data_IF_763737364286
#
_entry.id   IF_763737364286
#
_cell.length_a   1.000
_cell.length_b   1.000
_cell.length_c   1.000
_cell.angle_alpha   90.00
_cell.angle_beta   90.00
_cell.angle_gamma   90.00
#
_symmetry.space_group_name_H-M   'P 1'
#
loop_
_entity.id
_entity.type
_entity.pdbx_description
1 polymer ?
#
# COMPACT_ATOMS: atom_id res chain seq x y z
N UNK A 1 15.93 9.68 -7.32
CA UNK A 1 14.01 8.52 -7.00
C UNK A 1 14.03 7.26 -7.91
N UNK A 2 13.95 6.43 -7.18
CA UNK A 2 13.34 4.89 -8.11
C UNK A 2 12.09 5.09 -8.74
N UNK A 3 12.28 4.45 -10.27
CA UNK A 3 11.29 4.63 -11.12
C UNK A 3 10.30 4.06 -10.44
N UNK A 4 10.35 3.23 -9.38
CA UNK A 4 9.41 2.13 -8.57
C UNK A 4 8.57 3.12 -7.54
N UNK A 5 9.20 4.42 -7.17
CA UNK A 5 8.44 5.41 -6.20
C UNK A 5 7.82 6.47 -6.98
N UNK A 6 8.11 6.71 -7.93
CA UNK A 6 7.37 7.72 -8.97
C UNK A 6 6.41 7.10 -9.64
N UNK A 7 6.56 5.96 -9.94
CA UNK A 7 5.29 4.84 -10.46
C UNK A 7 4.11 5.06 -8.55
N UNK A 8 4.35 4.67 -7.66
CA UNK A 8 3.82 5.10 -6.59
C UNK A 8 2.76 6.01 -6.61
N UNK A 9 3.67 6.70 -6.51
CA UNK A 9 3.21 8.40 -6.21
C UNK A 9 2.27 8.58 -7.46
N UNK A 10 2.40 8.46 -8.55
CA UNK A 10 1.53 8.71 -9.50
C UNK A 10 0.19 7.95 -9.67
N UNK A 11 0.36 6.53 -9.30
CA UNK A 11 -0.96 6.13 -9.07
C UNK A 11 -1.66 6.77 -7.55
N UNK A 12 -0.82 7.01 -6.83
CA UNK A 12 -1.16 7.98 -5.18
C UNK A 12 -2.15 8.89 -6.24
N UNK A 13 -1.54 10.24 -6.58
CA UNK A 13 -1.98 11.23 -7.25
C UNK A 13 -3.31 10.69 -7.96
N UNK A 14 -3.37 9.89 -8.80
CA UNK A 14 -4.49 9.52 -10.12
C UNK A 14 -5.51 8.95 -9.01
N UNK A 15 -5.44 8.40 -8.13
CA UNK A 15 -6.53 8.18 -7.17
C UNK A 15 -7.34 8.81 -6.42
N UNK A 16 -6.63 9.46 -5.27
CA UNK A 16 -6.63 10.76 -5.22
C UNK A 16 -7.27 11.80 -5.68
N UNK A 17 -6.55 11.79 -7.21
CA UNK A 17 -7.35 12.88 -7.65
C UNK A 17 -9.19 12.91 -8.29
N UNK A 18 -9.28 11.33 -8.63
CA UNK A 18 -10.60 10.90 -8.62
C UNK A 18 -11.48 10.82 -7.24
N UNK A 19 -10.94 10.61 -6.32
CA UNK A 19 -11.80 11.31 -5.20
C UNK A 19 -12.39 12.26 -4.67
N UNK A 20 -11.38 13.07 -5.44
CA UNK A 20 -11.14 14.25 -4.76
C UNK A 20 -12.67 15.07 -5.88
N UNK A 21 -12.37 14.73 -7.06
CA UNK A 21 -13.07 15.00 -8.08
C UNK A 21 -14.62 14.67 -7.61
N UNK A 22 -14.92 12.96 -7.63
CA UNK A 22 -16.22 12.84 -6.60
C UNK A 22 -16.54 13.45 -6.16
N UNK A 23 -15.80 14.08 -4.80
CA UNK A 23 -16.16 14.44 -3.63
C UNK A 23 -16.88 16.08 -3.74
N UNK A 24 -16.12 16.85 -5.07
CA UNK A 24 -16.77 18.01 -5.47
C UNK A 24 -18.12 18.12 -6.08
N UNK A 25 -18.67 16.74 -6.60
CA UNK A 25 -19.33 16.68 -7.57
C UNK A 25 -20.56 16.01 -6.40
N UNK A 26 -20.28 16.30 -4.90
CA UNK A 26 -20.99 15.50 -4.19
C UNK A 26 -22.09 13.76 -4.24
N UNK A 27 -20.95 13.05 -4.65
CA UNK A 27 -20.87 11.81 -5.20
C UNK A 27 -20.94 10.80 -3.95
N UNK A 28 -19.72 11.52 -3.53
CA UNK A 28 -19.32 10.70 -2.04
C UNK A 28 -19.13 12.02 -0.58
N UNK A 29 -19.15 11.39 0.51
CA UNK A 29 -19.23 12.38 1.85
C UNK A 29 -17.89 12.58 2.16
N UNK A 30 -17.21 13.60 2.65
CA UNK A 30 -16.45 14.00 3.76
C UNK A 30 -15.26 12.90 4.58
N UNK A 31 -16.90 12.25 5.06
CA UNK A 31 -16.34 10.62 6.00
C UNK A 31 -15.49 9.54 5.07
N UNK A 32 -15.82 9.46 3.59
CA UNK A 32 -15.71 8.54 2.80
C UNK A 32 -13.94 8.61 2.14
N UNK A 33 -14.29 10.59 2.08
CA UNK A 33 -12.67 11.24 1.97
C UNK A 33 -11.53 10.71 2.98
N UNK A 34 -12.13 11.07 4.09
CA UNK A 34 -11.42 10.45 5.35
C UNK A 34 -10.64 9.31 5.40
N UNK A 35 -11.47 8.29 4.97
CA UNK A 35 -11.69 6.67 5.08
C UNK A 35 -10.38 6.48 4.22
N UNK A 36 -10.74 7.20 2.96
CA UNK A 36 -9.74 7.12 1.93
C UNK A 36 -8.51 7.35 1.66
N UNK A 37 -8.42 8.40 2.61
CA UNK A 37 -6.84 8.94 2.93
C UNK A 37 -6.22 7.91 4.33
N UNK A 38 -6.85 7.13 5.03
CA UNK A 38 -6.28 6.23 6.17
C UNK A 38 -6.21 5.30 5.65
N UNK A 39 -7.11 4.64 4.59
CA UNK A 39 -6.59 3.03 3.79
C UNK A 39 -5.41 3.47 2.86
N UNK A 40 -5.50 4.88 2.24
CA UNK A 40 -4.07 4.90 1.34
C UNK A 40 -2.61 5.34 2.28
N UNK A 41 -2.80 5.90 3.36
CA UNK A 41 -1.81 5.73 4.11
C UNK A 41 -0.74 4.27 4.70
N UNK A 42 -1.89 3.88 5.28
CA UNK A 42 -1.89 2.18 5.90
C UNK A 42 -1.14 1.76 4.64
N UNK A 43 -1.91 1.27 3.23
CA UNK A 43 -0.97 1.10 2.71
C UNK A 43 0.40 1.26 1.66
N UNK A 44 0.95 2.93 1.98
CA UNK A 44 1.78 3.64 1.69
C UNK A 44 2.95 2.64 2.65
N UNK A 45 2.19 2.88 3.66
CA UNK A 45 3.58 2.41 4.69
C UNK A 45 3.48 1.15 4.54
N UNK A 46 2.69 0.21 4.39
CA UNK A 46 2.78 -1.20 3.86
C UNK A 46 3.74 -1.22 2.17
N UNK A 47 4.10 -0.56 1.36
CA UNK A 47 4.49 -0.80 -0.16
C UNK A 47 5.80 -0.08 0.39
N UNK A 48 6.22 0.99 1.24
CA UNK A 48 7.86 1.46 1.58
C UNK A 48 8.50 0.38 2.33
N UNK A 49 7.48 -0.57 3.48
CA UNK A 49 8.21 -1.52 4.23
C UNK A 49 8.78 -2.75 3.11
N UNK A 50 7.84 -3.13 2.56
CA UNK A 50 8.17 -3.87 0.99
C UNK A 50 9.40 -3.76 0.64
N UNK A 51 9.57 -2.61 0.20
CA UNK A 51 10.94 -1.91 -0.62
C UNK A 51 12.24 -1.87 0.30
N UNK A 52 11.95 -1.51 1.09
CA UNK A 52 13.39 -1.50 2.23
C UNK A 52 13.40 -3.18 3.10
N UNK A 53 12.56 -3.92 2.99
CA UNK A 53 13.22 -5.33 2.90
C UNK A 53 13.54 -6.14 1.90
N UNK A 54 12.89 -5.81 0.47
CA UNK A 54 13.40 -6.02 -0.38
C UNK A 54 14.87 -5.21 -0.41
N UNK A 55 15.18 -4.48 -0.31
CA UNK A 55 16.46 -3.82 -0.73
C UNK A 55 17.49 -4.40 0.39
N UNK A 56 17.41 -4.88 1.36
CA UNK A 56 18.05 -5.18 2.62
C UNK A 56 18.43 -6.74 2.13
N UNK A 57 17.64 -7.40 1.52
CA UNK A 57 17.83 -8.72 1.08
C UNK A 57 18.01 -9.04 -0.34
N UNK A 58 18.00 -8.16 -1.37
CA UNK A 58 18.49 -8.37 -2.18
C UNK A 58 19.94 -8.43 -3.06
N UNK A 59 20.98 -7.94 -1.66
CA UNK A 59 22.24 -8.14 -1.82
C UNK A 59 22.79 -9.60 -1.25
N UNK A 60 21.76 -9.94 -0.34
CA UNK A 60 22.32 -11.54 0.47
C UNK A 60 21.92 -13.07 0.04
N UNK A 61 22.06 -13.88 0.81
CA UNK A 61 21.85 -15.13 -0.56
C UNK A 61 20.54 -15.52 -0.20
N UNK A 62 19.70 -16.70 -1.44
CA UNK A 62 18.84 -17.09 -1.43
C UNK A 62 17.72 -17.00 0.08
N UNK A 63 18.20 -17.54 1.30
CA UNK A 63 17.93 -17.75 2.33
C UNK A 63 17.27 -16.75 3.22
N UNK A 64 18.58 -15.49 2.99
CA UNK A 64 18.02 -14.10 2.99
C UNK A 64 16.78 -13.32 2.46
N UNK A 65 16.64 -13.46 1.07
CA UNK A 65 15.81 -13.27 0.41
C UNK A 65 14.30 -13.88 0.56
N UNK A 66 14.24 -15.54 1.16
CA UNK A 66 12.71 -15.92 1.45
C UNK A 66 12.42 -15.37 3.24
N UNK A 67 13.72 -14.85 3.82
CA UNK A 67 13.28 -14.65 5.29
C UNK A 67 12.79 -13.60 5.28
N UNK A 68 13.05 -11.76 4.82
CA UNK A 68 12.94 -10.84 4.67
C UNK A 68 11.61 -10.16 3.80
N UNK A 69 10.89 -11.11 2.54
CA UNK A 69 10.29 -11.08 1.77
C UNK A 69 9.03 -11.72 1.73
N UNK A 70 9.24 -13.04 1.93
CA UNK A 70 8.06 -14.27 2.30
C UNK A 70 8.06 -13.65 4.06
N UNK A 71 8.55 -14.06 4.99
CA UNK A 71 8.53 -13.48 6.45
C UNK A 71 8.13 -11.86 6.56
N UNK A 72 8.77 -11.30 6.04
CA UNK A 72 8.36 -10.06 6.30
C UNK A 72 6.60 -9.61 5.78
N UNK A 73 6.35 -10.34 4.90
CA UNK A 73 4.87 -10.38 3.96
C UNK A 73 4.11 -10.55 5.19
N UNK A 74 4.23 -11.94 5.98
CA UNK A 74 3.43 -12.31 7.05
C UNK A 74 3.40 -11.21 8.14
N UNK A 75 4.63 -10.53 8.67
CA UNK A 75 4.56 -9.56 9.85
C UNK A 75 3.83 -8.32 8.95
N UNK A 76 4.04 -8.06 7.70
CA UNK A 76 3.42 -6.60 7.46
C UNK A 76 1.91 -7.00 7.36
N UNK A 77 1.38 -8.33 6.78
CA UNK A 77 0.00 -8.57 6.95
C UNK A 77 -1.09 -8.81 8.34
N UNK A 78 0.09 -9.04 9.43
CA UNK A 78 -0.21 -9.22 10.86
C UNK A 78 -0.55 -7.58 11.33
N UNK A 79 0.58 -6.96 10.96
CA UNK A 79 0.16 -5.23 11.37
C UNK A 79 -0.40 -4.77 10.56
N UNK A 80 -0.96 -5.21 9.27
CA UNK A 80 -1.69 -4.13 8.55
C UNK A 80 -3.46 -5.20 9.26
N UNK A 81 -3.48 -5.74 9.84
CA UNK A 81 -4.96 -6.62 10.55
C UNK A 81 -4.91 -5.33 12.00
N UNK A 82 -4.09 -5.54 12.42
CA UNK A 82 -3.77 -4.56 13.49
C UNK A 82 -4.33 -3.39 13.17
N UNK A 83 -3.33 -2.60 12.25
CA UNK A 83 -3.73 -1.30 12.10
C UNK A 83 -5.35 -0.84 11.30
N UNK A 84 -5.69 -2.22 10.49
CA UNK A 84 -7.16 -2.24 10.41
C UNK A 84 -8.35 -2.30 11.17
N UNK A 85 -7.99 -3.05 12.46
CA UNK A 85 -8.79 -3.02 13.13
C UNK A 85 -9.03 -1.93 14.05
N UNK A 86 -7.91 -1.23 14.74
CA UNK A 86 -7.86 -0.09 15.43
C UNK A 86 -8.19 1.13 14.40
N UNK A 87 -7.88 0.97 12.97
CA UNK A 87 -8.72 2.42 12.37
C UNK A 87 -10.25 2.26 12.19
N UNK A 88 -11.07 0.89 11.97
CA UNK A 88 -12.40 0.69 12.02
C UNK A 88 -12.89 1.20 13.65
N UNK A 89 -12.01 0.83 14.54
CA UNK A 89 -12.96 0.17 15.57
C UNK A 89 -12.58 1.82 16.94
N UNK A 90 -11.72 2.92 16.08
CA UNK A 90 -11.44 3.64 16.91
C UNK A 90 -11.76 5.19 16.21
N UNK A 91 -11.36 5.06 15.20
CA UNK A 91 -11.86 5.95 13.88
C UNK A 91 -13.20 6.20 13.91
N UNK A 92 -14.14 6.97 13.79
CA UNK A 92 -15.48 7.33 13.20
C UNK A 92 -15.54 7.50 11.91
N UNK A 93 -15.39 6.20 11.38
CA UNK A 93 -15.12 6.58 9.18
C UNK A 93 -15.83 5.84 9.01
N UNK A 94 -16.09 5.88 7.72
CA UNK A 94 -16.71 4.88 6.76
C UNK A 94 -16.33 3.65 6.55
N UNK A 95 -16.59 2.99 7.18
CA UNK A 95 -15.64 1.21 7.64
C UNK A 95 -16.13 0.82 5.51
N UNK A 96 -17.23 1.30 4.90
CA UNK A 96 -17.16 0.37 4.05
C UNK A 96 -16.26 0.71 3.13
N UNK A 97 -16.29 2.21 2.87
CA UNK A 97 -15.32 2.86 2.10
C UNK A 97 -13.88 2.80 1.93
N UNK A 98 -13.48 2.79 3.98
CA UNK A 98 -12.21 2.50 4.22
C UNK A 98 -11.58 0.86 3.38
N UNK A 99 -12.67 -0.03 3.67
CA UNK A 99 -12.45 -1.21 3.34
C UNK A 99 -12.09 -1.32 1.43
N UNK A 100 -13.18 -0.74 0.98
CA UNK A 100 -13.11 -0.44 -0.41
C UNK A 100 -11.54 -0.03 -0.81
N UNK A 101 -11.30 0.84 -0.87
CA UNK A 101 -10.29 1.49 -1.24
C UNK A 101 -8.85 0.92 -0.72
N UNK A 102 -9.26 0.11 0.62
CA UNK A 102 -7.95 -0.64 1.33
C UNK A 102 -7.48 -1.45 0.21
N UNK A 103 -7.96 -1.89 -0.23
CA UNK A 103 -8.23 -3.24 -1.05
C UNK A 103 -7.52 -2.89 -2.23
N UNK A 104 -8.47 -1.61 -2.71
CA UNK A 104 -7.59 -1.54 -4.12
C UNK A 104 -6.21 -0.89 -4.00
N UNK A 105 -6.13 -0.25 -3.11
CA UNK A 105 -4.14 0.64 -2.86
C UNK A 105 -3.03 -0.67 -2.72
N UNK A 106 -4.19 -2.14 -1.87
CA UNK A 106 -3.33 -3.19 -0.96
C UNK A 106 -2.93 -3.95 -2.72
N UNK A 107 -4.17 -4.39 -3.57
CA UNK A 107 -3.71 -5.30 -4.79
C UNK A 107 -2.97 -4.20 -5.91
N UNK A 108 -3.04 -2.84 -6.27
CA UNK A 108 -2.31 -2.26 -6.76
C UNK A 108 -0.77 -2.08 -6.33
N UNK A 109 -0.46 -1.94 -4.83
CA UNK A 109 0.94 -2.16 -4.29
C UNK A 109 1.26 -3.19 -4.25
N UNK A 110 0.48 -4.90 -4.29
CA UNK A 110 1.25 -5.89 -4.60
C UNK A 110 1.71 -6.12 -5.86
N UNK A 111 1.22 -5.73 -6.90
CA UNK A 111 1.53 -5.71 -8.52
C UNK A 111 2.06 -4.90 -8.52
N UNK A 112 2.62 -3.85 -8.28
CA UNK A 112 4.02 -3.15 -8.31
C UNK A 112 4.99 -3.81 -7.65
N UNK A 113 4.45 -4.23 -6.57
CA UNK A 113 5.78 -4.97 -5.67
C UNK A 113 6.39 -5.84 -6.40
N UNK A 114 5.79 -6.69 -6.96
CA UNK A 114 6.21 -7.84 -7.68
C UNK A 114 6.83 -7.41 -9.46
N UNK A 115 6.50 -6.48 -9.87
CA UNK A 115 6.97 -6.07 -11.11
C UNK A 115 8.31 -5.16 -10.54
N UNK A 116 8.68 -4.53 -9.37
CA UNK A 116 9.50 -4.46 -8.78
C UNK A 116 10.82 -5.14 -9.01
N UNK A 117 10.16 -6.52 -7.98
CA UNK A 117 11.14 -7.59 -7.77
C UNK A 117 11.78 -8.35 -9.24
N UNK A 118 10.32 -8.86 -9.76
CA UNK A 118 11.37 -9.13 -11.66
C UNK A 118 11.95 -8.26 -12.07
N UNK A 119 11.95 -6.90 -11.91
CA UNK A 119 12.90 -5.98 -12.93
C UNK A 119 14.30 -5.74 -12.35
N UNK A 120 14.10 -6.37 -11.24
CA UNK A 120 15.40 -5.66 -9.84
C UNK A 120 16.67 -6.78 -10.05
N UNK A 121 15.73 -8.14 -10.06
CA UNK A 121 16.47 -9.31 -10.35
C UNK A 121 16.93 -9.87 -11.57
N UNK A 122 16.08 -9.74 -12.78
CA UNK A 122 16.26 -9.20 -14.27
C UNK A 122 17.78 -8.92 -14.80
N UNK A 123 18.08 -7.63 -13.71
CA UNK A 123 19.22 -6.70 -14.10
C UNK A 123 20.39 -6.96 -13.58
N UNK A 124 20.41 -8.42 -12.42
CA UNK A 124 21.76 -8.75 -12.39
C UNK A 124 21.93 -9.95 -13.36
#
# INVERSE_FOLDING_TARGET
>A
MNIFFKRIIVLYLLVFAVITILYFTNSISQLFVISSIYAGALNLINALAAVKLFQLSHKAGNSSFIIYNLGGLTVRLISLLIAFVIVIKFLNIDEYAFIFIFFIFYFVSLIFEVFFYIKTVKKQ
#
